data_IF_789885777242
#
_entry.id   IF_789885777242
#
_cell.length_a   1.000
_cell.length_b   1.000
_cell.length_c   1.000
_cell.angle_alpha   90.00
_cell.angle_beta   90.00
_cell.angle_gamma   90.00
#
_symmetry.space_group_name_H-M   'P 1'
#
loop_
_entity.id
_entity.type
_entity.pdbx_description
1 polymer ?
#
# COMPACT_ATOMS: atom_id res chain seq x y z
N UNK A 1 25.78 -9.25 26.73
CA UNK A 1 25.77 -7.94 26.46
C UNK A 1 25.34 -7.17 24.99
N UNK A 2 24.39 -7.12 24.68
CA UNK A 2 24.61 -6.48 22.91
C UNK A 2 25.36 -5.26 22.60
N UNK A 3 26.45 -5.72 21.70
CA UNK A 3 27.63 -5.00 21.67
C UNK A 3 26.77 -3.25 20.92
N UNK A 4 26.90 -2.04 21.99
CA UNK A 4 27.02 -1.24 20.85
C UNK A 4 27.35 -0.68 19.83
N UNK A 5 26.85 -0.76 19.05
CA UNK A 5 27.13 -0.75 17.25
C UNK A 5 27.25 1.26 17.40
N UNK A 6 28.47 1.93 16.49
CA UNK A 6 28.40 3.52 16.72
C UNK A 6 27.72 3.68 15.97
N UNK A 7 26.83 5.14 15.72
CA UNK A 7 26.35 5.57 14.51
C UNK A 7 27.05 5.33 13.24
N UNK A 8 28.47 5.61 12.89
CA UNK A 8 29.18 5.20 11.73
C UNK A 8 29.36 3.45 11.27
N UNK A 9 28.85 2.87 11.99
CA UNK A 9 28.81 1.76 11.90
C UNK A 9 27.36 1.56 10.94
N UNK A 10 26.36 1.96 12.05
CA UNK A 10 24.97 1.99 11.49
C UNK A 10 24.98 2.51 10.16
N UNK A 11 25.71 3.56 10.05
CA UNK A 11 25.57 4.08 8.22
C UNK A 11 26.11 3.00 7.14
N UNK A 12 26.96 2.88 7.55
CA UNK A 12 27.61 1.46 6.81
C UNK A 12 26.57 0.48 6.89
N UNK A 13 26.31 -0.03 7.67
CA UNK A 13 25.23 -1.15 7.50
C UNK A 13 24.42 -0.78 6.72
N UNK A 14 23.20 0.67 6.88
CA UNK A 14 21.98 1.23 5.72
C UNK A 14 22.69 1.20 4.42
N UNK A 15 23.96 1.73 4.16
CA UNK A 15 24.70 2.10 2.54
C UNK A 15 24.32 0.58 2.45
N UNK A 16 24.94 -0.49 2.70
CA UNK A 16 25.23 -1.95 2.63
C UNK A 16 23.70 -2.52 2.20
N UNK A 17 22.50 -2.16 2.96
CA UNK A 17 21.39 -2.35 2.71
C UNK A 17 20.53 -1.81 1.22
N UNK A 18 20.77 -0.81 0.93
CA UNK A 18 20.42 0.41 -0.28
C UNK A 18 21.31 -0.65 -1.37
N UNK A 19 22.44 -0.94 -1.76
CA UNK A 19 22.58 -1.37 -2.64
C UNK A 19 22.33 -3.04 -2.70
N UNK A 20 22.23 -3.35 -2.21
CA UNK A 20 22.06 -5.33 -1.50
C UNK A 20 20.89 -5.78 -2.40
N UNK A 21 19.27 -4.44 -2.27
CA UNK A 21 18.59 -5.05 -3.11
C UNK A 21 17.55 -5.90 -2.93
N UNK A 22 17.52 -6.40 -1.23
CA UNK A 22 16.70 -7.23 -0.69
C UNK A 22 15.92 -6.45 0.53
N UNK A 23 14.68 -7.69 0.81
CA UNK A 23 14.06 -6.78 1.84
C UNK A 23 14.35 -6.59 3.00
N UNK A 24 14.20 -6.00 3.92
CA UNK A 24 14.71 -5.66 5.14
C UNK A 24 14.79 -6.69 6.06
N UNK A 25 13.69 -8.03 6.02
CA UNK A 25 13.87 -8.59 6.75
C UNK A 25 14.79 -9.71 6.71
N UNK A 26 14.75 -9.82 5.22
CA UNK A 26 15.93 -11.07 5.05
C UNK A 26 17.60 -10.17 5.09
N UNK A 27 17.60 -9.16 5.29
CA UNK A 27 18.90 -8.41 5.01
C UNK A 27 19.66 -8.54 7.01
N UNK A 28 18.47 -8.28 8.04
CA UNK A 28 18.22 -7.99 9.08
C UNK A 28 18.85 -9.53 9.73
N UNK A 29 18.17 -10.44 9.09
CA UNK A 29 18.00 -12.20 9.30
C UNK A 29 19.75 -12.45 9.03
N UNK A 30 20.35 -12.21 7.40
CA UNK A 30 21.50 -12.09 7.27
C UNK A 30 22.64 -11.44 8.34
N UNK A 31 22.57 -10.43 8.44
CA UNK A 31 23.52 -9.63 9.22
C UNK A 31 22.95 -9.81 11.12
N UNK A 32 22.11 -10.14 11.21
CA UNK A 32 21.94 -10.96 12.80
C UNK A 32 22.02 -8.82 13.41
N UNK A 33 20.71 -8.63 12.83
CA UNK A 33 20.29 -7.20 13.36
C UNK A 33 18.96 -7.83 13.63
N UNK A 34 18.29 -7.06 15.08
CA UNK A 34 16.69 -6.95 15.52
C UNK A 34 16.16 -6.08 14.08
N UNK A 35 14.92 -6.16 14.15
CA UNK A 35 14.88 -5.49 13.19
C UNK A 35 14.21 -4.19 13.73
N UNK A 36 13.24 -4.20 14.99
CA UNK A 36 13.01 -3.03 15.49
C UNK A 36 14.01 -1.74 15.91
N UNK A 37 15.52 -2.57 16.14
CA UNK A 37 16.74 -1.88 15.66
C UNK A 37 16.85 -1.27 14.80
N UNK A 38 16.62 -1.63 13.46
CA UNK A 38 16.67 -1.06 12.24
C UNK A 38 16.19 -0.44 11.72
N UNK A 39 14.49 -0.68 11.82
CA UNK A 39 13.95 0.24 11.35
C UNK A 39 13.93 1.87 12.33
N UNK A 40 14.29 1.56 14.00
CA UNK A 40 14.31 2.61 14.81
C UNK A 40 15.52 3.89 14.32
N UNK A 41 17.06 3.29 13.71
CA UNK A 41 18.51 3.92 13.36
C UNK A 41 17.99 4.02 11.97
N UNK A 42 17.39 3.46 10.79
CA UNK A 42 16.91 3.93 9.32
C UNK A 42 16.13 4.95 9.80
N UNK A 43 14.73 5.49 10.36
CA UNK A 43 14.16 6.63 10.46
C UNK A 43 15.45 7.63 11.19
N UNK A 44 15.96 7.08 12.01
CA UNK A 44 17.03 8.51 13.01
C UNK A 44 18.04 9.23 11.45
N UNK A 45 18.59 8.18 10.67
CA UNK A 45 18.81 8.44 9.47
C UNK A 45 18.53 9.42 8.54
N UNK A 46 16.68 8.83 8.37
CA UNK A 46 16.51 9.65 7.16
C UNK A 46 15.58 11.38 7.69
N UNK A 47 15.79 11.06 9.01
CA UNK A 47 14.95 12.18 9.34
C UNK A 47 16.26 13.67 9.75
N UNK A 48 17.45 12.73 10.15
CA UNK A 48 18.73 13.98 9.55
C UNK A 48 18.92 14.49 8.49
N UNK A 49 18.55 13.42 7.39
CA UNK A 49 18.78 14.30 5.66
C UNK A 49 17.65 15.07 5.77
N UNK A 50 16.92 14.96 6.30
CA UNK A 50 15.14 16.07 5.90
C UNK A 50 15.65 17.31 7.35
N UNK A 51 16.48 17.23 7.84
CA UNK A 51 16.65 18.11 9.10
C UNK A 51 17.33 19.69 8.01
N UNK A 52 18.04 19.13 6.91
CA UNK A 52 18.47 20.42 5.93
C UNK A 52 17.32 20.93 5.12
N UNK A 53 16.17 20.78 5.01
CA UNK A 53 14.88 21.17 4.72
C UNK A 53 13.76 21.14 5.72
N UNK A 54 14.17 22.16 6.70
CA UNK A 54 13.18 22.44 7.57
C UNK A 54 12.35 23.55 7.59
N UNK A 55 12.05 23.45 6.51
CA UNK A 55 11.41 24.34 5.89
C UNK A 55 9.81 23.78 4.76
N UNK A 56 8.52 23.73 5.57
CA UNK A 56 7.36 22.86 5.00
C UNK A 56 7.75 22.25 3.74
N UNK A 57 7.65 20.81 3.46
CA UNK A 57 8.10 20.01 2.69
C UNK A 57 6.33 20.16 2.41
N UNK A 58 6.49 20.17 1.14
CA UNK A 58 5.14 19.89 0.30
C UNK A 58 5.33 18.68 0.52
N UNK A 59 4.49 17.46 0.95
CA UNK A 59 4.29 16.31 0.57
C UNK A 59 3.65 16.37 -0.70
N UNK A 60 4.23 16.44 -1.49
CA UNK A 60 3.87 15.57 -3.29
C UNK A 60 3.29 14.66 -2.73
N UNK A 61 1.80 13.97 -2.35
CA UNK A 61 1.47 12.54 -2.39
C UNK A 61 1.84 12.11 -3.51
N UNK A 62 3.21 11.57 -3.41
CA UNK A 62 3.49 10.85 -4.91
C UNK A 62 2.64 9.45 -4.11
N UNK A 63 1.56 8.95 -4.83
CA UNK A 63 0.47 8.04 -4.83
C UNK A 63 1.55 6.86 -5.75
N UNK A 64 2.13 6.25 -4.51
CA UNK A 64 2.94 4.54 -4.39
C UNK A 64 1.37 3.93 -4.33
N UNK A 65 0.21 4.11 -5.82
CA UNK A 65 -0.58 3.44 -5.83
C UNK A 65 0.03 2.00 -5.89
N UNK A 66 0.28 1.18 -5.13
CA UNK A 66 0.29 -0.22 -5.13
C UNK A 66 -0.37 -0.48 -6.06
N UNK A 67 -0.40 -0.98 -7.34
CA UNK A 67 -1.71 -1.08 -8.31
C UNK A 67 -2.06 -2.68 -8.02
N UNK A 68 -2.62 -2.65 -6.93
CA UNK A 68 -3.53 -3.63 -6.88
C UNK A 68 -4.29 -3.67 -8.09
N UNK A 69 -3.83 -4.04 -9.19
CA UNK A 69 -4.94 -4.82 -10.28
C UNK A 69 -6.26 -5.12 -9.49
N UNK A 70 -7.36 -4.33 -9.25
CA UNK A 70 -8.65 -4.31 -8.91
C UNK A 70 -9.35 -4.05 -10.44
N UNK A 71 -9.42 -5.06 -11.05
CA UNK A 71 -9.69 -4.74 -12.56
C UNK A 71 -11.14 -4.35 -12.69
N UNK A 72 -11.29 -2.57 -12.29
CA UNK A 72 -12.17 -2.18 -12.52
C UNK A 72 -12.20 -1.84 -14.28
N UNK A 73 -12.62 -3.00 -14.97
CA UNK A 73 -13.38 -2.55 -15.62
C UNK A 73 -14.44 -1.45 -16.07
N UNK A 74 -14.88 -0.31 -16.53
CA UNK A 74 -15.72 0.12 -16.75
C UNK A 74 -16.89 -0.72 -16.71
N UNK A 75 -17.80 -1.17 -15.17
CA UNK A 75 -18.50 -1.88 -15.46
C UNK A 75 -20.11 -1.39 -15.74
N UNK A 76 -20.49 -1.72 -17.11
CA UNK A 76 -21.64 -0.64 -17.87
C UNK A 76 -23.04 -1.28 -17.06
N UNK A 77 -23.48 -0.94 -16.03
CA UNK A 77 -24.67 -1.20 -15.28
C UNK A 77 -25.94 -1.27 -16.43
N UNK A 78 -26.68 -2.44 -15.93
CA UNK A 78 -28.05 -2.36 -16.68
C UNK A 78 -28.95 -1.78 -16.12
N UNK A 79 -29.91 -1.16 -16.49
CA UNK A 79 -31.05 -0.22 -16.20
C UNK A 79 -32.68 -1.25 -16.27
N UNK A 80 -33.02 -1.36 -15.76
CA UNK A 80 -34.83 -2.05 -15.40
C UNK A 80 -35.24 -0.77 -15.03
N UNK A 81 -36.51 -0.73 -15.78
CA UNK A 81 -37.39 0.36 -15.49
C UNK A 81 -38.72 -0.59 -15.67
N UNK A 82 -39.43 0.12 -14.30
CA UNK A 82 -40.73 -0.48 -14.22
C UNK A 82 -41.81 0.47 -13.62
N UNK A 83 -42.90 0.47 -14.58
CA UNK A 83 -43.81 1.87 -14.24
C UNK A 83 -42.55 2.85 -14.15
N UNK A 84 -42.87 3.86 -13.31
CA UNK A 84 -42.33 5.33 -13.05
C UNK A 84 -40.68 5.41 -12.41
N UNK A 85 -40.87 3.57 -11.84
CA UNK A 85 -39.28 3.37 -11.11
C UNK A 85 -38.02 2.91 -11.86
N UNK A 86 -36.85 3.38 -12.10
CA UNK A 86 -35.76 3.24 -12.22
C UNK A 86 -34.77 2.70 -11.60
N UNK A 87 -33.73 1.40 -11.75
CA UNK A 87 -33.31 0.41 -10.89
C UNK A 87 -31.74 0.36 -11.99
N UNK A 88 -30.99 0.82 -11.19
CA UNK A 88 -29.09 0.00 -11.83
C UNK A 88 -28.91 -0.91 -10.73
N UNK A 89 -28.58 -1.96 -12.12
CA UNK A 89 -28.04 -3.19 -11.80
C UNK A 89 -26.87 -3.39 -12.14
N UNK A 90 -25.60 -3.67 -11.32
CA UNK A 90 -24.19 -4.23 -11.28
C UNK A 90 -24.02 -5.23 -12.23
N UNK A 91 -22.90 -5.25 -13.24
CA UNK A 91 -22.80 -6.39 -13.59
C UNK A 91 -22.71 -7.83 -12.47
N UNK A 92 -22.56 -9.26 -13.16
CA UNK A 92 -22.46 -9.95 -12.15
C UNK A 92 -23.97 -10.14 -11.42
N UNK A 93 -24.28 -9.44 -11.44
CA UNK A 93 -25.83 -10.15 -11.15
C UNK A 93 -26.39 -11.55 -11.41
N UNK A 94 -26.46 -12.55 -10.74
CA UNK A 94 -27.31 -13.73 -10.96
C UNK A 94 -28.65 -13.72 -11.72
N UNK A 95 -28.82 -14.64 -12.83
CA UNK A 95 -30.05 -14.40 -13.72
C UNK A 95 -30.73 -14.77 -13.35
N UNK A 96 -30.90 -15.88 -11.89
CA UNK A 96 -31.70 -16.39 -10.82
C UNK A 96 -32.25 -15.29 -10.05
N UNK A 97 -31.79 -14.47 -9.69
CA UNK A 97 -32.32 -13.05 -8.96
C UNK A 97 -32.92 -12.06 -9.57
N UNK A 98 -32.48 -11.73 -11.17
CA UNK A 98 -33.50 -11.11 -11.92
C UNK A 98 -34.64 -11.52 -12.43
N UNK A 99 -34.55 -13.15 -12.22
CA UNK A 99 -35.99 -13.28 -12.78
C UNK A 99 -36.77 -13.16 -11.54
N UNK A 100 -36.79 -13.74 -10.23
CA UNK A 100 -37.09 -13.70 -9.13
C UNK A 100 -37.50 -12.28 -8.79
N UNK A 101 -36.72 -10.91 -9.03
CA UNK A 101 -37.11 -9.51 -9.22
C UNK A 101 -38.02 -9.31 -9.73
N UNK A 102 -38.05 -9.88 -11.08
CA UNK A 102 -38.59 -8.91 -12.30
C UNK A 102 -40.32 -9.92 -11.78
N UNK A 103 -40.41 -11.06 -11.38
CA UNK A 103 -41.35 -11.89 -11.17
C UNK A 103 -42.05 -11.52 -9.91
N UNK A 104 -41.85 -10.71 -8.88
CA UNK A 104 -41.97 -9.80 -7.78
C UNK A 104 -42.74 -8.24 -7.90
N UNK A 105 -41.79 -8.20 -8.96
CA UNK A 105 -42.47 -6.31 -9.56
C UNK A 105 -43.39 -6.93 -10.30
N UNK A 106 -44.06 -7.67 -11.35
CA UNK A 106 -45.21 -7.82 -12.32
C UNK A 106 -46.27 -7.94 -11.22
#
# INVERSE_FOLDING_TARGET
MAKRRSNQEWQTILESYESSNITQRAFCEQNRLNLSTFHAKRQLFASKEQNVTAGFVRAEVVERTTKCQSSQTPTANMTLLVNDVELSIPQGTPAAYLAELIGALS
#
